data_IF_186055854388
#
_entry.id   IF_186055854388
#
_cell.length_a   1.000
_cell.length_b   1.000
_cell.length_c   1.000
_cell.angle_alpha   90.00
_cell.angle_beta   90.00
_cell.angle_gamma   90.00
#
_symmetry.space_group_name_H-M   'P 1'
#
loop_
_entity.id
_entity.type
_entity.pdbx_description
1 polymer ?
#
# COMPACT_ATOMS: atom_id res chain seq x y z
N UNK A 1 -21.53 25.86 -23.09
CA UNK A 1 -20.05 25.02 -23.09
C UNK A 1 -19.71 24.76 -21.85
N UNK A 2 -19.63 23.50 -22.04
CA UNK A 2 -18.77 23.18 -20.62
C UNK A 2 -17.33 23.46 -20.72
N UNK A 3 -16.84 24.23 -19.42
CA UNK A 3 -15.65 24.76 -19.33
C UNK A 3 -14.46 23.46 -18.87
N UNK A 4 -13.64 23.56 -19.80
CA UNK A 4 -12.63 22.26 -18.84
C UNK A 4 -11.77 22.57 -17.88
N UNK A 5 -11.76 21.97 -16.68
CA UNK A 5 -10.98 22.09 -15.76
C UNK A 5 -9.76 21.17 -15.46
N UNK A 6 -8.81 21.66 -15.09
CA UNK A 6 -7.55 20.72 -14.88
C UNK A 6 -7.67 20.82 -12.87
N UNK A 7 -7.57 19.67 -12.80
CA UNK A 7 -7.93 19.28 -11.20
C UNK A 7 -6.43 18.12 -10.92
N UNK A 8 -5.88 18.37 -9.27
CA UNK A 8 -5.10 17.76 -9.13
C UNK A 8 -5.90 17.10 -7.69
N UNK A 9 -5.65 15.47 -7.28
CA UNK A 9 -6.63 14.88 -6.69
C UNK A 9 -5.06 13.82 -5.76
N UNK A 10 -4.97 13.78 -4.61
CA UNK A 10 -4.29 12.58 -3.97
C UNK A 10 -5.18 11.74 -3.33
N UNK A 11 -4.59 10.21 -3.97
CA UNK A 11 -5.04 8.86 -3.21
C UNK A 11 -4.30 7.97 -2.50
N UNK A 12 -4.86 8.27 -1.30
CA UNK A 12 -3.59 7.52 -0.17
C UNK A 12 -4.19 5.99 -0.92
N UNK A 13 -2.55 4.73 -1.07
CA UNK A 13 -2.84 3.69 -1.40
C UNK A 13 -3.05 2.52 -0.12
N UNK A 14 -3.23 1.53 -0.37
CA UNK A 14 -3.26 0.44 0.80
C UNK A 14 -2.73 -0.91 0.19
N UNK A 15 -1.66 -1.37 0.85
CA UNK A 15 -0.87 -2.47 -0.10
C UNK A 15 -1.67 -3.83 0.94
N UNK A 16 -2.06 -4.90 -0.20
CA UNK A 16 -3.21 -6.21 0.81
C UNK A 16 -1.97 -7.23 -0.20
N UNK A 17 -1.84 -8.32 0.57
CA UNK A 17 -1.51 -9.44 0.30
C UNK A 17 -0.38 -9.32 0.10
N UNK A 18 0.70 -8.70 1.16
CA UNK A 18 2.06 -9.24 1.18
C UNK A 18 2.42 -10.40 1.29
N UNK A 19 3.76 -10.94 0.55
CA UNK A 19 4.09 -12.42 1.30
C UNK A 19 4.13 -12.87 2.27
N UNK A 20 4.14 -14.13 2.89
CA UNK A 20 4.15 -14.28 4.62
C UNK A 20 5.48 -14.33 4.63
N UNK A 21 6.47 -14.52 3.70
CA UNK A 21 8.32 -14.22 3.63
C UNK A 21 8.33 -13.12 4.08
N UNK A 22 8.04 -12.16 3.65
CA UNK A 22 8.38 -10.57 3.87
C UNK A 22 7.64 -9.74 4.29
N UNK A 23 8.56 -8.57 5.02
CA UNK A 23 8.05 -7.14 5.73
C UNK A 23 7.86 -6.16 4.72
N UNK A 24 7.08 -5.76 4.64
CA UNK A 24 6.83 -4.32 3.38
C UNK A 24 7.12 -3.33 5.07
N UNK A 25 8.52 -2.88 4.67
CA UNK A 25 8.93 -1.67 5.71
C UNK A 25 9.16 -0.58 5.05
N UNK A 26 9.02 -0.15 3.43
CA UNK A 26 8.78 1.32 3.13
C UNK A 26 8.19 0.85 2.07
N UNK A 27 7.44 1.73 1.66
CA UNK A 27 6.63 2.00 0.27
C UNK A 27 5.91 3.36 0.10
N UNK A 28 5.58 3.92 -0.81
CA UNK A 28 4.63 5.31 -1.27
C UNK A 28 3.59 4.90 -0.76
N UNK A 29 2.62 6.41 0.15
CA UNK A 29 1.83 6.04 0.86
C UNK A 29 0.68 6.56 -0.57
N UNK A 30 1.01 7.49 -0.90
CA UNK A 30 0.04 8.39 -1.91
C UNK A 30 0.24 8.81 -3.14
N UNK A 31 -0.64 8.54 -4.01
CA UNK A 31 -0.22 9.29 -5.45
C UNK A 31 -1.09 10.19 -6.35
N UNK A 32 -0.80 10.78 -6.38
CA UNK A 32 -0.95 12.55 -6.92
C UNK A 32 -1.49 11.99 -8.49
N UNK A 33 -3.02 12.26 -8.98
CA UNK A 33 -3.86 12.44 -10.16
C UNK A 33 -3.88 13.79 -10.47
N UNK A 34 -3.43 13.86 -11.80
CA UNK A 34 -3.94 15.05 -12.65
C UNK A 34 -4.73 15.06 -13.48
N UNK A 35 -5.57 15.55 -13.58
CA UNK A 35 -7.15 14.90 -14.42
C UNK A 35 -7.41 16.03 -15.16
N UNK A 36 -8.04 16.16 -16.57
CA UNK A 36 -8.98 17.30 -16.95
C UNK A 36 -10.40 16.57 -17.59
N UNK A 37 -10.95 17.45 -16.39
CA UNK A 37 -12.57 17.07 -16.57
C UNK A 37 -13.43 18.29 -16.29
N UNK A 38 -14.84 17.59 -16.54
CA UNK A 38 -15.66 18.77 -16.23
C UNK A 38 -15.92 19.42 -14.74
N UNK A 39 -15.98 20.49 -14.34
CA UNK A 39 -16.68 20.85 -13.16
C UNK A 39 -17.44 19.71 -11.98
N UNK A 40 -18.52 19.13 -12.56
CA UNK A 40 -19.19 18.26 -11.82
C UNK A 40 -18.79 17.20 -11.68
N UNK A 41 -17.77 16.37 -12.87
CA UNK A 41 -16.48 15.28 -12.30
C UNK A 41 -15.51 15.40 -11.38
N UNK A 42 -14.73 16.66 -12.08
CA UNK A 42 -14.07 17.08 -10.93
C UNK A 42 -14.47 17.32 -9.00
N UNK A 43 -15.58 17.66 -9.34
CA UNK A 43 -16.03 17.43 -7.54
C UNK A 43 -16.16 16.49 -7.24
N UNK A 44 -17.19 15.58 -7.81
CA UNK A 44 -17.42 14.20 -7.83
C UNK A 44 -15.96 13.45 -7.39
N UNK A 45 -14.51 13.24 -8.07
CA UNK A 45 -13.55 12.80 -8.22
C UNK A 45 -13.12 13.13 -6.64
N UNK A 46 -12.60 14.56 -6.39
CA UNK A 46 -12.37 15.17 -5.28
C UNK A 46 -13.48 14.59 -3.83
N UNK A 47 -14.40 14.59 -4.25
CA UNK A 47 -15.23 13.94 -2.95
C UNK A 47 -15.06 12.41 -2.86
N UNK A 48 -14.59 11.81 -3.62
CA UNK A 48 -14.85 10.29 -3.69
C UNK A 48 -13.15 9.85 -3.38
N UNK A 49 -12.29 10.36 -3.87
CA UNK A 49 -11.13 10.44 -3.40
C UNK A 49 -10.65 10.59 -1.95
N UNK A 50 -11.23 11.94 -1.37
CA UNK A 50 -11.13 11.86 -0.02
C UNK A 50 -12.01 10.52 1.41
N UNK A 51 -12.55 9.83 0.26
CA UNK A 51 -13.29 8.80 1.32
C UNK A 51 -13.20 7.26 1.12
N UNK A 52 -11.52 6.88 0.50
CA UNK A 52 -11.40 5.96 0.32
C UNK A 52 -9.77 5.52 -0.18
N UNK A 53 -8.99 4.83 0.33
CA UNK A 53 -7.70 4.18 0.07
C UNK A 53 -8.21 3.13 -1.81
N UNK A 54 -6.88 3.63 -2.73
CA UNK A 54 -6.63 2.62 -3.11
C UNK A 54 -6.15 0.83 -3.16
N UNK A 55 -6.80 0.37 -3.06
CA UNK A 55 -6.46 -1.35 -2.43
C UNK A 55 -5.78 -2.06 -3.73
N UNK A 56 -4.30 -1.62 -3.55
CA UNK A 56 -3.13 -2.35 -4.15
C UNK A 56 -2.75 -3.99 -4.11
N UNK A 57 -3.33 -4.75 -4.18
CA UNK A 57 -2.83 -6.14 -4.66
C UNK A 57 -1.73 -6.79 -5.13
N UNK A 58 -0.87 -6.79 -4.45
CA UNK A 58 1.04 -6.95 -4.50
C UNK A 58 1.03 -8.66 -5.33
N UNK A 59 0.31 -9.44 -5.19
CA UNK A 59 -0.04 -10.53 -5.39
C UNK A 59 -0.45 -10.74 -7.27
N UNK A 60 -0.80 -9.74 -7.24
CA UNK A 60 -1.71 -9.16 -8.87
C UNK A 60 -0.72 -8.65 -9.89
N UNK A 61 0.05 -7.65 -8.82
CA UNK A 61 1.07 -6.95 -9.75
C UNK A 61 2.52 -7.61 -10.12
N UNK A 62 3.04 -6.72 -10.90
CA UNK A 62 4.42 -7.11 -11.86
C UNK A 62 4.91 -6.92 -10.83
N UNK A 63 5.60 -7.47 -9.76
CA UNK A 63 6.64 -6.54 -8.58
C UNK A 63 8.01 -7.29 -9.54
N UNK A 64 8.92 -5.62 -9.95
CA UNK A 64 10.17 -5.99 -10.33
C UNK A 64 11.45 -5.54 -9.63
N UNK A 65 12.04 -6.57 -9.43
CA UNK A 65 13.56 -6.31 -8.60
C UNK A 65 14.55 -5.09 -9.04
N UNK A 66 14.68 -4.41 -8.09
CA UNK A 66 15.47 -3.56 -8.92
C UNK A 66 17.20 -3.98 -8.89
N UNK A 67 17.94 -4.22 -9.88
CA UNK A 67 19.22 -5.01 -10.36
C UNK A 67 20.36 -4.55 -9.24
N UNK A 68 20.24 -3.03 -8.55
CA UNK A 68 21.37 -2.59 -7.65
C UNK A 68 21.01 -2.08 -6.36
N UNK A 69 19.95 -2.64 -5.96
CA UNK A 69 18.84 -2.38 -4.97
C UNK A 69 18.19 -3.29 -4.85
N UNK A 70 17.82 -3.93 -3.29
CA UNK A 70 17.13 -5.04 -2.73
C UNK A 70 16.13 -4.84 -2.77
N UNK A 71 15.34 -3.42 -3.76
CA UNK A 71 13.80 -2.76 -3.62
C UNK A 71 13.46 -3.37 -4.62
N UNK A 72 12.11 -3.33 -4.54
CA UNK A 72 10.92 -3.39 -5.61
C UNK A 72 10.38 -2.18 -5.90
N UNK A 73 9.51 -2.17 -7.26
CA UNK A 73 9.08 -1.46 -7.60
C UNK A 73 7.58 -1.86 -8.53
N UNK A 74 7.08 -1.06 -8.84
CA UNK A 74 5.39 -1.23 -9.96
C UNK A 74 5.53 -0.39 -10.67
N UNK A 75 4.87 -0.40 -11.36
CA UNK A 75 4.67 0.74 -12.80
C UNK A 75 3.49 1.42 -12.36
N UNK A 76 3.19 2.77 -12.09
CA UNK A 76 1.81 3.32 -12.07
C UNK A 76 1.26 2.94 -13.57
N UNK A 77 1.67 2.94 -14.30
CA UNK A 77 1.00 2.16 -15.69
C UNK A 77 -0.05 1.25 -15.44
N UNK A 78 0.64 0.43 -14.36
CA UNK A 78 -1.03 -0.91 -13.99
C UNK A 78 -1.57 -0.54 -13.05
N UNK A 79 -1.86 0.68 -12.63
CA UNK A 79 -2.24 0.96 -11.69
C UNK A 79 -3.84 1.99 -12.29
N UNK A 80 -3.68 2.07 -14.00
CA UNK A 80 -4.42 3.26 -14.42
C UNK A 80 -5.84 2.22 -14.98
N UNK A 81 -5.70 0.89 -15.02
CA UNK A 81 -7.13 0.03 -14.79
C UNK A 81 -7.75 -0.19 -13.65
N UNK A 82 -7.02 -0.16 -12.87
CA UNK A 82 -7.83 0.08 -11.36
C UNK A 82 -8.56 1.69 -11.04
N UNK A 83 -8.07 2.13 -11.48
CA UNK A 83 -8.01 3.69 -11.50
C UNK A 83 -9.36 3.57 -12.01
N UNK A 84 -8.96 3.69 -13.26
CA UNK A 84 -10.54 3.93 -14.16
C UNK A 84 -11.58 3.12 -13.70
N UNK A 85 -11.48 2.02 -13.28
CA UNK A 85 -12.79 1.46 -12.67
C UNK A 85 -13.48 1.61 -11.52
N UNK A 86 -12.26 2.50 -10.81
CA UNK A 86 -13.37 2.95 -9.54
C UNK A 86 -13.77 4.05 -9.46
N UNK A 87 -13.14 5.36 -10.90
CA UNK A 87 -14.16 6.56 -10.90
C UNK A 87 -15.00 6.08 -11.73
N UNK A 88 -15.31 5.02 -12.79
CA UNK A 88 -16.77 5.03 -13.32
C UNK A 88 -17.12 6.00 -14.88
N UNK A 89 -15.91 6.97 -14.61
CA UNK A 89 -15.75 7.71 -15.74
C UNK A 89 -14.45 7.88 -16.44
N UNK A 90 -15.10 7.88 -18.19
CA UNK A 90 -13.75 7.71 -19.15
C UNK A 90 -12.90 9.01 -19.04
N UNK A 91 -11.91 8.92 -18.13
CA UNK A 91 -11.15 10.35 -17.85
C UNK A 91 -9.76 9.75 -19.13
N UNK A 92 -10.15 10.77 -20.30
CA UNK A 92 -9.59 10.25 -21.48
C UNK A 92 -7.80 10.89 -21.59
N UNK A 93 -8.10 11.62 -20.22
CA UNK A 93 -6.06 12.60 -20.17
C UNK A 93 -6.06 12.76 -18.73
N UNK A 94 -4.95 11.48 -18.14
CA UNK A 94 -5.04 12.20 -16.66
C UNK A 94 -3.47 11.55 -16.73
N UNK A 95 -2.89 12.05 -15.67
CA UNK A 95 -1.32 11.73 -15.54
C UNK A 95 -1.30 11.42 -13.78
N UNK A 96 -0.55 10.18 -13.63
CA UNK A 96 -0.32 9.83 -12.20
C UNK A 96 0.82 10.05 -12.13
N UNK A 97 1.24 10.60 -10.90
CA UNK A 97 2.24 10.81 -10.16
C UNK A 97 2.71 9.93 -8.92
N UNK A 98 3.60 9.37 -8.53
CA UNK A 98 4.78 8.75 -9.13
C UNK A 98 4.66 8.24 -10.49
N UNK A 99 5.37 8.36 -11.45
CA UNK A 99 5.20 6.77 -12.54
C UNK A 99 5.59 5.78 -11.98
N UNK A 100 6.54 5.83 -11.06
CA UNK A 100 7.16 3.97 -10.36
C UNK A 100 6.76 4.22 -8.60
N UNK A 101 6.55 3.17 -8.61
CA UNK A 101 6.04 2.85 -6.81
C UNK A 101 7.37 2.31 -6.20
N UNK A 102 8.44 2.64 -5.35
CA UNK A 102 9.34 1.74 -4.65
C UNK A 102 8.29 1.09 -3.57
N UNK A 103 8.64 0.01 -3.35
CA UNK A 103 8.52 -1.14 -2.20
C UNK A 103 9.49 -1.77 -1.49
N UNK A 104 9.85 -1.36 -0.09
CA UNK A 104 11.27 -2.20 0.34
C UNK A 104 10.77 -3.33 1.51
N UNK A 105 11.51 -4.64 0.51
CA UNK A 105 10.81 -5.46 1.84
C UNK A 105 12.02 -6.24 2.34
N UNK A 106 11.78 -6.72 3.33
CA UNK A 106 12.81 -7.19 4.83
C UNK A 106 12.55 -8.62 4.58
N UNK A 107 13.71 -9.92 4.78
CA UNK A 107 13.06 -11.08 5.40
C UNK A 107 12.74 -11.20 6.61
N UNK A 108 11.44 -11.72 6.93
CA UNK A 108 11.17 -12.14 8.03
C UNK A 108 11.63 -13.54 8.23
N UNK A 109 12.62 -13.31 9.54
CA UNK A 109 13.83 -14.30 10.12
C UNK A 109 13.18 -14.67 11.45
N UNK A 110 12.28 -15.97 11.29
CA UNK A 110 11.17 -16.42 13.04
C UNK A 110 12.76 -17.33 13.41
N UNK A 111 12.92 -16.92 14.56
CA UNK A 111 14.04 -17.82 15.32
C UNK A 111 13.11 -18.29 16.52
N UNK A 112 12.55 -19.49 16.61
CA UNK A 112 11.97 -20.25 17.77
C UNK A 112 13.38 -20.55 19.22
N UNK A 113 12.88 -19.89 20.37
CA UNK A 113 13.85 -19.92 21.29
C UNK A 113 13.42 -21.02 22.46
N UNK A 114 13.66 -22.06 23.21
CA UNK A 114 12.61 -22.85 24.04
C UNK A 114 13.16 -21.59 25.38
N UNK A 115 11.72 -21.47 25.78
CA UNK A 115 12.12 -20.90 27.40
C UNK A 115 12.46 -21.89 28.02
N UNK A 116 13.80 -21.68 29.00
CA UNK A 116 14.42 -22.67 30.08
C UNK A 116 13.62 -22.04 31.02
N UNK A 117 12.92 -22.44 32.04
CA UNK A 117 12.41 -21.58 33.20
C UNK A 117 13.52 -22.17 34.20
N UNK A 118 14.22 -20.86 34.82
CA UNK A 118 14.90 -20.97 35.95
C UNK A 118 14.71 -20.00 37.26
N UNK A 119 13.55 -21.03 38.08
CA UNK A 119 12.87 -20.07 38.78
C UNK A 119 13.55 -21.38 40.35
N UNK A 120 14.10 -20.11 41.09
CA UNK A 120 14.40 -20.64 42.61
C UNK A 120 13.53 -20.69 43.58
N UNK A 121 12.56 -21.42 43.51
CA UNK A 121 11.05 -21.39 44.30
C UNK A 121 11.51 -21.67 45.61
N UNK A 122 11.34 -20.68 46.96
CA UNK A 122 11.60 -20.68 47.99
C UNK A 122 10.18 -20.69 48.96
N UNK A 123 9.59 -22.21 48.78
CA UNK A 123 8.39 -21.94 49.56
C UNK A 123 8.65 -21.97 51.32
N UNK A 124 7.61 -21.28 51.92
CA UNK A 124 7.35 -21.07 53.34
C UNK A 124 6.91 -22.52 53.43
N UNK A 125 7.32 -23.19 55.01
CA UNK A 125 6.30 -24.55 55.18
C UNK A 125 5.35 -24.30 55.11
N UNK A 126 4.41 -25.72 54.79
CA UNK A 126 3.32 -26.12 54.30
C UNK A 126 2.67 -25.40 52.44
N UNK A 127 3.76 -24.80 51.76
CA UNK A 127 3.79 -24.54 50.16
C UNK A 127 4.41 -25.93 50.14
N UNK A 128 3.36 -27.00 48.89
CA UNK A 128 4.08 -27.14 47.79
C UNK A 128 3.84 -26.72 46.47
N UNK A 129 4.33 -26.96 45.59
CA UNK A 129 4.02 -26.87 44.12
C UNK A 129 3.74 -28.13 43.94
N UNK A 130 2.71 -28.45 43.06
CA UNK A 130 2.62 -30.42 42.77
C UNK A 130 2.84 -29.62 41.35
#
# INVERSE_FOLDING_TARGET
MSDDYVGEIRIPLKYTNIPADKLLTEADDEISIRLHATGGDLFSAKFLSGRGTLDINLSRMDLKKDRYFDNYYILSSQLRNQLSQRFDFAFTGFSISPDTLFLDFEEIISKSIPVIHDLEIICEPQYQIY
#
